data_IF_605929258490
#
_entry.id   IF_605929258490
#
_cell.length_a   1.000
_cell.length_b   1.000
_cell.length_c   1.000
_cell.angle_alpha   90.00
_cell.angle_beta   90.00
_cell.angle_gamma   90.00
#
_symmetry.space_group_name_H-M   'P 1'
#
loop_
_entity.id
_entity.type
_entity.pdbx_description
1 polymer ?
#
# COMPACT_ATOMS: atom_id res chain seq x y z
N UNK A 1 -6.01 7.94 13.76
CA UNK A 1 -6.97 7.30 14.40
C UNK A 1 -7.42 5.86 13.99
N UNK A 2 -8.13 5.35 14.79
CA UNK A 2 -7.90 3.60 14.53
C UNK A 2 -9.25 3.23 13.51
N UNK A 3 -9.05 2.53 12.40
CA UNK A 3 -9.75 2.03 11.65
C UNK A 3 -10.11 0.37 11.51
N UNK A 4 -11.70 -0.12 11.71
CA UNK A 4 -11.62 -1.58 10.94
C UNK A 4 -12.31 -1.62 9.74
N UNK A 5 -12.15 -2.61 8.66
CA UNK A 5 -12.19 -2.55 7.51
C UNK A 5 -13.21 -4.18 7.20
N UNK A 6 -14.84 -4.66 7.17
CA UNK A 6 -15.20 -5.57 7.05
C UNK A 6 -15.86 -5.74 5.50
N UNK A 7 -14.98 -6.94 4.52
CA UNK A 7 -15.28 -7.04 2.96
C UNK A 7 -16.99 -7.45 2.99
N UNK A 8 -17.57 -6.95 2.40
CA UNK A 8 -18.23 -7.43 1.94
C UNK A 8 -18.66 -8.18 0.19
N UNK A 9 -17.62 -7.58 -0.45
CA UNK A 9 -17.29 -8.61 -2.10
C UNK A 9 -15.55 -8.70 -1.24
N UNK A 10 -15.16 -9.39 -2.52
CA UNK A 10 -13.74 -9.68 -2.50
C UNK A 10 -12.93 -8.22 -3.18
N UNK A 11 -12.30 -7.85 -1.82
CA UNK A 11 -11.46 -6.72 -1.81
C UNK A 11 -10.34 -6.68 -1.47
N UNK A 12 -9.44 -5.80 -1.89
CA UNK A 12 -8.08 -5.69 -1.72
C UNK A 12 -7.64 -4.52 -1.57
N UNK A 13 -6.59 -4.38 -0.50
CA UNK A 13 -6.51 -3.49 0.74
C UNK A 13 -4.84 -3.31 0.51
N UNK A 14 -4.40 -1.88 0.71
CA UNK A 14 -3.27 -1.32 1.15
C UNK A 14 -3.04 -1.27 2.88
N UNK A 15 -2.28 -1.95 3.35
CA UNK A 15 -1.67 -1.06 4.56
C UNK A 15 -0.20 -1.69 5.52
N UNK A 16 -0.04 -1.00 6.04
CA UNK A 16 1.57 -0.81 6.16
C UNK A 16 2.71 -0.96 5.47
N UNK A 17 3.65 -1.23 5.34
CA UNK A 17 5.01 -1.49 5.05
C UNK A 17 5.58 -3.24 4.82
N UNK A 18 5.53 -3.40 3.46
CA UNK A 18 5.94 -5.06 3.49
C UNK A 18 7.15 -5.46 4.00
N UNK A 19 6.89 -6.52 4.66
CA UNK A 19 8.43 -7.52 4.87
C UNK A 19 9.49 -7.19 4.25
N UNK A 20 10.87 -6.47 4.79
CA UNK A 20 12.12 -6.78 4.16
C UNK A 20 12.29 -7.47 2.75
N UNK A 21 11.89 -9.03 3.35
CA UNK A 21 12.14 -9.65 1.85
C UNK A 21 11.35 -9.39 0.53
N UNK A 22 10.24 -9.31 1.12
CA UNK A 22 9.26 -8.92 -0.55
C UNK A 22 9.83 -7.45 -0.90
N UNK A 23 10.16 -6.24 -0.29
CA UNK A 23 10.74 -4.97 -0.64
C UNK A 23 11.73 -5.41 -1.46
N UNK A 24 12.55 -6.41 -0.92
CA UNK A 24 13.92 -6.92 -1.98
C UNK A 24 13.66 -7.27 -3.43
N UNK A 25 13.13 -8.58 -3.14
CA UNK A 25 12.73 -8.99 -4.12
C UNK A 25 11.83 -7.98 -4.93
N UNK A 26 10.90 -7.25 -4.91
CA UNK A 26 10.14 -6.23 -5.47
C UNK A 26 11.36 -5.09 -6.38
N UNK A 27 12.14 -5.13 -6.03
CA UNK A 27 13.45 -3.68 -5.81
C UNK A 27 14.43 -4.45 -7.19
N UNK A 28 14.43 -5.82 -7.08
CA UNK A 28 15.02 -6.90 -7.81
C UNK A 28 14.81 -6.83 -9.10
N UNK A 29 13.43 -7.66 -8.79
CA UNK A 29 11.68 -7.98 -10.04
C UNK A 29 11.60 -6.23 -11.07
N UNK A 30 11.40 -5.30 -10.16
CA UNK A 30 11.41 -4.34 -10.98
C UNK A 30 12.53 -3.51 -11.55
N UNK A 31 13.95 -3.61 -11.13
CA UNK A 31 14.83 -2.94 -11.00
C UNK A 31 15.01 -1.21 -10.32
N UNK A 32 13.74 -1.54 -9.28
CA UNK A 32 14.26 -0.25 -8.58
C UNK A 32 15.03 0.28 -8.30
N UNK A 33 16.04 0.49 -8.20
CA UNK A 33 17.55 0.77 -7.50
C UNK A 33 17.45 1.85 -6.28
N UNK A 34 16.23 2.98 -6.41
CA UNK A 34 15.82 3.51 -5.27
C UNK A 34 15.12 2.78 -4.09
N UNK A 35 14.81 1.95 -4.43
CA UNK A 35 14.22 1.26 -3.54
C UNK A 35 15.27 -0.11 -2.79
N UNK A 36 16.26 -0.36 -3.59
CA UNK A 36 17.43 -1.42 -3.40
C UNK A 36 18.21 -0.51 -2.17
N UNK A 37 18.00 0.43 -1.95
CA UNK A 37 19.25 1.49 -1.22
C UNK A 37 18.15 1.65 0.15
N UNK A 38 17.56 1.33 0.25
CA UNK A 38 16.09 1.74 0.97
C UNK A 38 15.96 0.63 1.96
N UNK A 39 16.14 -0.92 1.60
CA UNK A 39 14.95 -2.17 1.92
C UNK A 39 15.54 -1.99 3.37
N UNK A 40 16.59 -1.37 4.15
CA UNK A 40 17.12 -1.83 5.18
C UNK A 40 16.71 -0.75 6.25
N UNK A 41 16.08 0.24 6.20
CA UNK A 41 15.08 1.48 6.40
C UNK A 41 13.84 0.98 7.56
N UNK A 42 13.88 1.16 8.73
CA UNK A 42 12.88 1.00 9.28
C UNK A 42 11.39 1.08 8.39
N UNK A 43 10.51 0.67 8.59
CA UNK A 43 9.04 1.16 7.34
C UNK A 43 8.62 2.52 7.69
N UNK A 44 8.69 3.30 9.08
CA UNK A 44 8.55 4.93 9.26
C UNK A 44 9.82 5.51 8.53
N UNK A 45 10.73 5.76 8.49
CA UNK A 45 12.26 5.70 7.43
C UNK A 45 12.41 5.64 6.44
N UNK A 46 11.21 4.59 5.24
CA UNK A 46 11.26 4.38 4.08
C UNK A 46 9.88 5.49 3.21
N UNK A 47 8.95 5.04 4.76
CA UNK A 47 7.86 5.93 4.15
C UNK A 47 8.24 7.48 4.37
N UNK A 48 8.77 8.01 4.56
CA UNK A 48 9.55 9.11 5.36
C UNK A 48 10.20 9.50 3.91
N UNK A 49 11.22 8.47 3.78
CA UNK A 49 12.07 8.93 1.78
C UNK A 49 11.26 9.23 0.77
N UNK A 50 10.13 8.03 1.29
CA UNK A 50 9.49 8.40 -0.06
C UNK A 50 8.56 9.76 -0.04
N UNK A 51 8.04 9.99 0.67
CA UNK A 51 7.21 11.23 1.25
C UNK A 51 8.21 12.49 0.37
N UNK A 52 9.09 12.30 1.33
CA UNK A 52 10.32 13.86 1.09
C UNK A 52 10.73 13.52 -0.58
N UNK A 53 10.51 12.74 -1.35
CA UNK A 53 11.73 12.47 -2.59
C UNK A 53 11.36 13.62 -3.32
N UNK A 54 12.45 14.25 -4.09
CA UNK A 54 12.15 15.45 -4.85
C UNK A 54 11.44 14.84 -6.10
N UNK A 55 10.56 16.03 -6.85
CA UNK A 55 9.51 15.32 -7.78
C UNK A 55 9.78 14.69 -8.63
N UNK A 56 11.35 14.87 -9.33
CA UNK A 56 11.70 14.82 -10.46
C UNK A 56 12.56 13.31 -10.56
N UNK A 57 12.61 13.15 -9.14
CA UNK A 57 13.06 11.46 -8.80
C UNK A 57 12.14 10.36 -8.44
N UNK A 58 10.97 10.94 -7.90
CA UNK A 58 9.76 10.58 -8.14
C UNK A 58 9.21 10.19 -9.30
N UNK A 59 9.24 11.30 -10.24
CA UNK A 59 8.82 11.17 -11.74
C UNK A 59 9.83 9.47 -12.27
N UNK A 60 11.06 9.85 -12.36
CA UNK A 60 11.86 8.72 -12.80
C UNK A 60 11.71 7.40 -12.39
N UNK A 61 11.64 7.44 -10.95
CA UNK A 61 11.15 6.03 -10.12
C UNK A 61 9.79 5.46 -10.36
N UNK A 62 8.86 6.52 -10.69
CA UNK A 62 7.33 5.99 -11.22
C UNK A 62 7.45 5.52 -12.57
N UNK A 63 8.10 6.08 -13.33
CA UNK A 63 8.10 5.67 -14.93
C UNK A 63 8.83 4.32 -14.91
N UNK A 64 9.76 4.37 -14.11
CA UNK A 64 11.03 2.88 -13.90
C UNK A 64 9.66 2.21 -13.97
N UNK A 65 8.87 2.10 -12.67
CA UNK A 65 8.22 1.03 -12.33
C UNK A 65 6.78 0.51 -12.75
N UNK A 66 6.24 1.59 -13.77
CA UNK A 66 5.32 1.08 -14.81
C UNK A 66 6.05 0.80 -16.07
N UNK A 67 7.19 0.95 -16.61
CA UNK A 67 7.88 -0.11 -17.50
C UNK A 67 8.08 -1.30 -17.45
N UNK A 68 8.58 -1.25 -15.78
CA UNK A 68 8.61 -2.88 -15.41
C UNK A 68 7.17 -3.19 -15.20
N UNK A 69 6.58 -2.95 -14.89
CA UNK A 69 5.09 -3.91 -14.25
C UNK A 69 4.27 -4.11 -16.09
N UNK A 70 4.88 -3.03 -16.58
CA UNK A 70 4.24 -3.78 -18.04
C UNK A 70 5.35 -4.96 -18.99
N UNK A 71 6.41 -5.19 -18.47
CA UNK A 71 6.94 -6.03 -19.17
C UNK A 71 6.90 -7.41 -18.24
N UNK A 72 6.72 -7.37 -16.61
CA UNK A 72 6.31 -8.44 -16.10
C UNK A 72 4.79 -8.94 -16.49
N UNK A 73 3.92 -8.68 -16.63
CA UNK A 73 2.83 -8.79 -16.77
C UNK A 73 2.35 -9.83 -18.17
N UNK A 74 3.50 -9.68 -18.79
CA UNK A 74 3.39 -10.47 -19.92
C UNK A 74 4.45 -11.63 -19.96
N UNK A 75 5.22 -11.74 -18.36
CA UNK A 75 6.15 -12.87 -18.09
C UNK A 75 5.78 -13.94 -17.40
N UNK A 76 6.33 -14.87 -18.40
CA UNK A 76 6.10 -15.99 -17.30
C UNK A 76 6.55 -16.71 -16.07
N UNK A 77 5.86 -17.04 -14.97
CA UNK A 77 7.21 -17.81 -14.10
C UNK A 77 7.18 -16.60 -12.96
N UNK A 78 6.51 -15.24 -13.18
CA UNK A 78 6.65 -14.38 -11.96
C UNK A 78 6.23 -14.88 -10.71
N UNK A 79 6.90 -15.03 -9.51
CA UNK A 79 5.99 -15.06 -8.25
C UNK A 79 4.72 -13.87 -7.90
N UNK A 80 3.82 -14.43 -7.06
CA UNK A 80 2.79 -13.56 -6.92
C UNK A 80 2.86 -12.67 -6.38
N UNK A 81 3.76 -12.00 -5.61
CA UNK A 81 3.80 -11.18 -5.15
C UNK A 81 4.21 -9.96 -6.17
N UNK A 82 5.63 -10.54 -7.15
CA UNK A 82 5.96 -9.99 -8.17
C UNK A 82 4.80 -8.93 -9.28
N UNK A 83 3.98 -10.37 -9.48
CA UNK A 83 2.42 -9.79 -10.50
C UNK A 83 1.43 -9.09 -9.57
N UNK A 84 0.80 -9.14 -8.37
CA UNK A 84 0.09 -8.32 -7.56
C UNK A 84 0.63 -6.70 -7.57
N UNK A 85 2.03 -6.79 -7.43
CA UNK A 85 2.55 -5.70 -7.67
C UNK A 85 2.62 -4.97 -9.17
N UNK A 86 2.81 -5.57 -10.23
CA UNK A 86 2.85 -5.28 -11.35
C UNK A 86 1.41 -4.91 -11.80
N UNK A 87 -0.15 -5.36 -10.97
CA UNK A 87 -1.29 -5.00 -11.79
C UNK A 87 -1.26 -4.06 -10.87
N UNK A 88 -1.13 -3.41 -9.67
CA UNK A 88 -1.02 -2.67 -8.59
C UNK A 88 -0.35 -1.16 -9.41
N UNK A 89 1.06 -1.44 -9.85
CA UNK A 89 1.30 -0.56 -10.49
C UNK A 89 0.68 -0.01 -11.54
N UNK A 90 0.15 -1.13 -12.82
CA UNK A 90 -0.34 -0.47 -13.62
C UNK A 90 -1.88 0.16 -13.44
N UNK A 91 -2.48 -0.18 -11.93
CA UNK A 91 -3.97 0.48 -12.24
C UNK A 91 -3.44 1.46 -11.61
N UNK A 92 -3.12 2.03 -11.18
CA UNK A 92 -2.83 3.02 -9.95
C UNK A 92 -1.89 4.57 -11.15
N UNK A 93 -1.11 3.78 -11.94
CA UNK A 93 -0.40 4.75 -12.78
C UNK A 93 -1.62 5.38 -13.81
N UNK A 94 -2.78 4.46 -14.45
CA UNK A 94 -3.80 4.96 -14.71
C UNK A 94 -4.73 5.83 -14.12
N UNK A 95 -4.55 5.18 -13.43
CA UNK A 95 -5.85 6.19 -12.15
C UNK A 95 -5.12 7.40 -11.68
N UNK A 96 -4.28 7.95 -11.34
CA UNK A 96 -3.20 9.12 -10.79
C UNK A 96 -1.97 8.73 -11.69
N UNK A 97 -1.31 9.19 -12.80
CA UNK A 97 -0.41 9.64 -13.44
C UNK A 97 0.16 10.45 -12.83
N UNK A 98 1.64 9.56 -12.41
CA UNK A 98 2.53 11.00 -12.04
C UNK A 98 2.49 11.15 -10.29
N UNK A 99 1.52 10.68 -9.25
CA UNK A 99 1.42 10.57 -8.44
C UNK A 99 2.44 9.77 -7.44
N UNK A 100 3.05 11.06 -6.70
CA UNK A 100 4.38 10.15 -6.12
C UNK A 100 3.18 9.28 -4.89
N UNK A 101 2.24 9.07 -4.68
CA UNK A 101 1.17 7.89 -3.97
C UNK A 101 1.34 6.23 -4.39
N UNK A 102 1.94 6.51 -6.01
CA UNK A 102 2.07 5.39 -6.21
C UNK A 102 3.44 4.59 -5.92
N UNK A 103 4.61 5.20 -5.28
CA UNK A 103 5.87 4.75 -4.70
C UNK A 103 5.16 4.37 -3.55
N UNK A 104 4.62 5.10 -2.68
CA UNK A 104 3.82 4.35 -0.81
C UNK A 104 3.47 3.30 -1.54
N UNK A 105 2.17 3.46 -2.61
CA UNK A 105 1.73 2.05 -2.63
C UNK A 105 2.25 0.55 -2.95
N UNK A 106 2.87 0.88 -3.77
CA UNK A 106 4.39 -0.03 -4.01
C UNK A 106 4.98 -0.74 -3.00
N UNK A 107 5.42 0.23 -1.23
CA UNK A 107 6.21 -0.88 -0.74
C UNK A 107 5.06 -0.78 0.06
N UNK A 108 3.22 -1.01 0.31
CA UNK A 108 2.43 -1.31 1.09
C UNK A 108 2.47 -3.08 0.98
N UNK A 109 1.54 -3.06 1.95
CA UNK A 109 1.18 -4.91 1.85
C UNK A 109 0.05 -4.50 1.48
N UNK A 110 0.02 -5.52 0.08
CA UNK A 110 -1.52 -5.74 -0.67
C UNK A 110 -1.97 -7.06 -0.01
N UNK A 111 -3.37 -7.02 0.67
CA UNK A 111 -3.99 -7.88 1.26
C UNK A 111 -4.96 -8.54 0.20
N UNK A 112 -5.76 -9.45 0.06
CA UNK A 112 -6.40 -9.66 -0.44
C UNK A 112 -7.84 -10.26 0.74
N UNK A 113 -8.91 -10.07 0.54
CA UNK A 113 -9.91 -10.10 1.53
C UNK A 113 -10.94 -10.44 1.05
N UNK A 114 -11.53 -12.21 1.44
CA UNK A 114 -12.82 -12.79 0.96
C UNK A 114 -13.89 -11.93 1.58
N UNK A 115 -15.24 -11.75 1.41
CA UNK A 115 -16.49 -11.43 1.94
C UNK A 115 -16.43 -11.69 3.08
N UNK A 116 -16.57 -11.34 4.20
CA UNK A 116 -16.83 -11.64 5.85
C UNK A 116 -15.35 -11.05 6.78
N UNK A 117 -14.06 -11.45 5.78
CA UNK A 117 -12.79 -11.07 6.60
C UNK A 117 -12.85 -9.67 6.86
N UNK A 118 -12.38 -9.16 7.81
CA UNK A 118 -12.05 -7.94 8.74
C UNK A 118 -10.53 -7.54 8.87
N UNK A 119 -10.31 -6.12 8.40
CA UNK A 119 -8.65 -6.12 8.47
C UNK A 119 -8.76 -4.53 9.69
N UNK A 120 -7.94 -4.73 10.89
CA UNK A 120 -7.85 -3.78 11.74
C UNK A 120 -6.52 -2.76 11.46
N UNK A 121 -6.55 -1.32 11.45
CA UNK A 121 -5.15 -0.45 11.05
C UNK A 121 -5.11 0.47 11.96
N UNK A 122 -4.69 0.21 13.25
CA UNK A 122 -4.25 1.10 13.95
C UNK A 122 -3.64 2.61 13.57
N UNK A 123 -4.33 3.97 14.30
CA UNK A 123 -3.37 4.79 14.23
C UNK A 123 -1.98 5.31 13.85
N UNK A 124 -2.12 6.02 13.03
CA UNK A 124 -0.46 6.28 12.63
C UNK A 124 -0.06 5.18 11.75
N UNK A 125 -0.75 3.85 11.01
CA UNK A 125 -0.43 2.95 10.40
C UNK A 125 -0.97 4.16 8.52
N UNK A 126 -0.26 3.84 7.50
CA UNK A 126 -1.03 4.07 6.26
C UNK A 126 -1.65 2.84 5.66
N UNK A 127 -3.17 2.94 5.00
CA UNK A 127 -3.80 2.37 4.55
C UNK A 127 -4.54 3.11 3.12
N UNK A 128 -4.81 2.26 2.37
CA UNK A 128 -5.79 2.45 1.20
C UNK A 128 -7.14 1.30 0.93
N UNK A 129 -7.73 1.04 0.27
CA UNK A 129 -8.64 0.35 -0.32
C UNK A 129 -8.81 0.51 -1.90
N UNK A 130 -7.86 -0.29 -2.51
CA UNK A 130 -7.97 -0.55 -3.72
C UNK A 130 -8.91 -0.92 -4.52
N UNK A 131 -10.08 -1.78 -4.13
CA UNK A 131 -11.14 -2.21 -5.33
C UNK A 131 -11.91 -3.13 -3.90
N UNK A 132 -13.13 -3.24 -4.40
CA UNK A 132 -14.18 -4.37 -3.34
C UNK A 132 -15.36 -3.09 -2.44
N UNK A 133 -16.28 -3.64 -2.04
CA UNK A 133 -17.34 -3.18 -1.17
C UNK A 133 -17.41 -3.30 0.12
N UNK A 134 -17.17 -2.70 1.22
CA UNK A 134 -16.87 -2.71 2.74
C UNK A 134 -17.98 -1.97 3.51
N UNK A 135 -17.99 -2.64 4.81
CA UNK A 135 -17.84 -1.48 5.61
C UNK A 135 -16.88 -0.99 6.57
N UNK A 136 -16.74 0.53 6.55
CA UNK A 136 -15.35 0.61 7.23
C UNK A 136 -16.47 1.05 8.73
N UNK A 137 -15.40 1.09 9.90
CA UNK A 137 -15.94 1.72 11.51
C UNK A 137 -14.55 2.02 11.93
N UNK A 138 -14.76 3.61 12.13
CA UNK A 138 -13.77 4.32 12.73
C UNK A 138 -14.52 5.06 13.57
N UNK A 139 -13.04 6.17 14.46
CA UNK A 139 -13.65 6.84 15.48
C UNK A 139 -13.81 8.31 14.99
N UNK A 140 -14.76 8.80 15.07
CA UNK A 140 -15.42 9.82 14.86
C UNK A 140 -14.08 11.22 14.82
N UNK A 141 -13.26 11.28 13.79
CA UNK A 141 -12.59 12.03 13.97
C UNK A 141 -12.28 12.73 12.27
N UNK A 142 -11.66 13.81 12.03
CA UNK A 142 -11.49 14.37 10.83
C UNK A 142 -9.90 15.01 10.22
N UNK A 143 -9.42 13.97 11.39
CA UNK A 143 -7.76 14.08 11.65
C UNK A 143 -7.50 13.29 10.33
N UNK A 144 -7.39 13.53 8.96
CA UNK A 144 -7.12 12.80 8.15
C UNK A 144 -6.22 13.34 7.28
N UNK A 145 -4.47 12.57 6.88
CA UNK A 145 -3.66 13.06 6.47
C UNK A 145 -3.25 11.88 5.64
N UNK A 146 -3.31 11.89 4.27
CA UNK A 146 -2.95 11.61 3.10
C UNK A 146 -1.82 11.42 2.46
N UNK A 147 -0.93 10.59 1.84
CA UNK A 147 0.39 10.40 1.20
C UNK A 147 -0.16 10.53 -0.37
N UNK A 148 -0.99 10.69 -0.63
CA UNK A 148 -1.15 10.45 -2.49
C UNK A 148 -2.17 9.79 -2.45
N UNK A 149 -2.33 9.47 -4.13
CA UNK A 149 -3.61 9.09 -5.02
C UNK A 149 -4.82 9.84 -4.63
N UNK A 150 -4.56 10.88 -4.28
CA UNK A 150 -5.94 12.22 -3.69
C UNK A 150 -5.73 13.86 -4.91
N UNK A 151 -7.06 13.66 -5.56
CA UNK A 151 -6.98 15.51 -5.31
C UNK A 151 -6.90 16.58 -4.20
N UNK A 152 -6.76 16.23 -3.09
CA UNK A 152 -6.78 16.93 -1.81
C UNK A 152 -5.57 17.44 -1.40
N UNK A 153 -5.70 18.14 -0.49
CA UNK A 153 -4.42 18.62 0.39
C UNK A 153 -3.62 17.71 0.81
N UNK A 154 -2.43 17.72 0.42
CA UNK A 154 -1.48 16.57 1.01
C UNK A 154 -0.36 17.58 2.35
N UNK A 155 -0.74 17.25 3.60
CA UNK A 155 0.71 17.93 4.03
C UNK A 155 1.39 16.49 4.25
N UNK A 156 2.81 16.87 3.74
CA UNK A 156 3.76 16.20 4.16
C UNK A 156 4.67 15.89 5.20
N UNK A 157 4.70 16.91 5.52
CA UNK A 157 5.24 17.38 7.28
C UNK A 157 4.91 16.59 8.00
N UNK A 158 3.24 16.99 8.32
CA UNK A 158 2.72 16.36 9.27
C UNK A 158 2.03 14.99 9.13
N UNK A 159 1.85 14.78 8.23
CA UNK A 159 2.13 13.43 7.64
C UNK A 159 3.03 12.45 8.46
N UNK A 160 4.26 12.51 8.06
CA UNK A 160 5.53 12.21 8.90
C UNK A 160 5.35 12.02 10.80
N UNK A 161 5.08 13.26 10.87
CA UNK A 161 5.25 13.45 12.59
C UNK A 161 4.42 12.53 13.41
N UNK A 162 2.94 12.24 12.48
CA UNK A 162 2.24 11.38 12.76
C UNK A 162 2.21 9.76 12.69
N UNK A 163 3.26 9.45 11.86
CA UNK A 163 3.12 7.84 11.05
C UNK A 163 4.14 7.00 12.21
N UNK A 164 3.76 5.97 12.52
CA UNK A 164 3.55 5.74 13.30
C UNK A 164 5.04 4.60 13.52
N UNK A 165 5.65 4.42 14.31
CA UNK A 165 6.75 3.18 14.53
C UNK A 165 6.62 2.34 13.54
N UNK A 166 5.27 1.59 14.01
CA UNK A 166 5.13 0.03 13.52
C UNK A 166 4.00 0.12 12.30
N UNK A 167 4.81 -0.76 11.40
CA UNK A 167 3.64 -0.54 9.79
C UNK A 167 3.74 -1.69 9.53
N UNK A 168 3.57 -3.19 10.48
CA UNK A 168 3.38 -4.32 10.05
C UNK A 168 2.13 -4.67 9.32
N UNK A 169 2.05 -5.56 8.88
CA UNK A 169 0.77 -6.10 8.12
C UNK A 169 -0.45 -6.14 9.18
N UNK A 170 -1.67 -5.95 9.00
CA UNK A 170 -2.73 -6.57 10.38
C UNK A 170 -3.14 -8.18 10.38
N UNK A 171 -3.27 -8.57 11.42
CA UNK A 171 -4.03 -9.79 11.24
C UNK A 171 -5.13 -9.92 10.51
N UNK A 172 -5.27 -10.36 9.82
CA UNK A 172 -6.59 -10.78 8.97
C UNK A 172 -7.56 -11.49 10.12
N UNK A 173 -8.53 -11.02 10.28
CA UNK A 173 -9.74 -11.88 11.09
C UNK A 173 -10.77 -12.35 10.22
N UNK A 174 -10.95 -13.44 10.47
CA UNK A 174 -11.95 -14.41 9.54
C UNK A 174 -13.11 -14.53 10.80
N UNK A 175 -14.13 -14.58 10.15
CA UNK A 175 -15.82 -14.97 11.12
C UNK A 175 -15.62 -15.96 11.92
N UNK A 176 -15.77 -16.25 12.68
CA UNK A 176 -15.93 -17.87 13.28
C UNK A 176 -17.28 -18.40 13.18
N UNK A 177 -17.18 -19.78 12.63
CA UNK A 177 -18.75 -20.17 12.09
C UNK A 177 -19.31 -20.51 13.79
N UNK A 178 -20.17 -19.63 13.90
CA UNK A 178 -20.65 -19.83 15.70
C UNK A 178 -22.22 -20.46 15.41
N UNK A 179 -22.08 -21.43 14.34
CA UNK A 179 -23.84 -21.89 14.24
C UNK A 179 -24.78 -21.53 14.28
N UNK A 180 -24.87 -20.04 14.72
CA UNK A 180 -25.92 -19.07 14.38
C UNK A 180 -26.08 -19.57 12.68
N UNK A 181 -25.86 -20.02 11.78
CA UNK A 181 -26.30 -20.21 10.01
C UNK A 181 -26.47 -19.22 9.12
N UNK A 182 -25.75 -18.55 9.01
CA UNK A 182 -25.25 -17.72 8.00
C UNK A 182 -24.27 -17.94 6.96
#
# INVERSE_FOLDING_TARGET
>A
KPENVIAITPMKVLTGVRPQGELQELAEAFGADWLSSRVQLSPKQLLTEIIRLPQDAADRAIAGLVNAAQKLMTQDGVSATVSDAADLVNLVAQKYPGDKGLLVAFVMNLMNLAPGDSAFTPDGQVHAYVSGTAIELMNPSDNVLRAGLTPKHIDAEELIKVLGEHQDAPVLQRPAANGLGV
#
